data_IF_676774635871
#
_entry.id   IF_676774635871
#
_cell.length_a   1.000
_cell.length_b   1.000
_cell.length_c   1.000
_cell.angle_alpha   90.00
_cell.angle_beta   90.00
_cell.angle_gamma   90.00
#
_symmetry.space_group_name_H-M   'P 1'
#
loop_
_entity.id
_entity.type
_entity.pdbx_description
1 polymer ?
#
# COMPACT_ATOMS: atom_id res chain seq x y z
N UNK A 1 2.66 -11.20 -7.77
CA UNK A 1 2.71 -11.55 -6.28
C UNK A 1 3.42 -10.84 -5.35
N UNK A 2 3.07 -11.08 -4.14
CA UNK A 2 4.14 -10.16 -2.90
C UNK A 2 5.52 -10.94 -2.89
N UNK A 3 6.47 -10.00 -2.14
CA UNK A 3 7.61 -10.56 -1.67
C UNK A 3 7.93 -9.53 -1.26
N UNK A 4 9.38 -10.67 0.30
CA UNK A 4 9.58 -9.31 0.74
C UNK A 4 11.10 -9.81 1.20
N UNK A 5 11.68 -9.02 1.27
CA UNK A 5 13.58 -9.00 1.04
C UNK A 5 13.50 -8.86 2.93
N UNK A 6 14.01 -10.03 3.53
CA UNK A 6 13.89 -9.26 5.00
C UNK A 6 15.08 -8.15 5.61
N UNK A 7 14.59 -7.53 6.51
CA UNK A 7 15.49 -6.35 7.12
C UNK A 7 15.73 -5.22 5.56
N UNK A 8 15.04 -5.50 4.61
CA UNK A 8 14.59 -3.95 3.55
C UNK A 8 13.51 -3.69 3.61
N UNK A 9 13.28 -4.25 2.58
CA UNK A 9 11.32 -4.12 2.34
C UNK A 9 10.27 -5.20 1.43
N UNK A 10 9.01 -5.09 1.57
CA UNK A 10 8.40 -5.56 0.86
C UNK A 10 8.11 -5.26 -0.19
N UNK A 11 7.46 -5.48 -1.06
CA UNK A 11 7.31 -5.58 -2.52
C UNK A 11 6.23 -6.16 -3.12
N UNK A 12 5.48 -5.03 -3.97
CA UNK A 12 4.33 -5.79 -5.04
C UNK A 12 5.10 -5.81 -6.02
N UNK A 13 4.94 -7.23 -6.47
CA UNK A 13 5.46 -7.70 -7.89
C UNK A 13 4.75 -7.98 -9.09
N UNK A 14 4.71 -7.14 -10.26
CA UNK A 14 4.23 -7.45 -11.26
C UNK A 14 5.10 -8.21 -12.24
N UNK A 15 4.94 -9.16 -13.14
CA UNK A 15 5.84 -10.13 -13.83
C UNK A 15 5.25 -10.45 -15.32
N UNK A 16 5.57 -9.67 -16.44
CA UNK A 16 4.64 -9.93 -17.71
C UNK A 16 6.02 -10.33 -18.95
N UNK A 17 5.24 -10.13 -19.76
CA UNK A 17 6.11 -10.24 -20.94
C UNK A 17 6.35 -9.30 -21.87
N UNK A 18 7.28 -8.62 -22.57
CA UNK A 18 7.21 -7.19 -23.34
C UNK A 18 8.07 -7.83 -24.95
N UNK A 19 7.95 -6.77 -26.01
CA UNK A 19 9.09 -7.56 -27.03
C UNK A 19 10.56 -7.74 -26.96
N UNK A 20 11.16 -7.57 -26.24
CA UNK A 20 12.38 -7.97 -25.93
C UNK A 20 12.56 -9.10 -24.80
N UNK A 21 11.42 -9.62 -24.29
CA UNK A 21 11.44 -11.21 -22.96
C UNK A 21 10.51 -10.82 -22.36
N UNK A 22 10.99 -11.41 -20.87
CA UNK A 22 10.92 -10.95 -19.57
C UNK A 22 10.44 -9.82 -19.28
N UNK A 23 10.08 -9.49 -18.11
CA UNK A 23 9.55 -8.21 -17.38
C UNK A 23 9.34 -8.05 -15.97
N UNK A 24 9.69 -7.39 -15.06
CA UNK A 24 8.98 -7.20 -13.56
C UNK A 24 9.00 -5.88 -12.95
N UNK A 25 7.82 -5.46 -12.39
CA UNK A 25 7.57 -4.23 -11.67
C UNK A 25 7.98 -4.27 -10.18
N UNK A 26 8.67 -3.61 -9.64
CA UNK A 26 9.08 -4.01 -7.98
C UNK A 26 8.64 -2.89 -7.46
N UNK A 27 7.29 -2.69 -7.24
CA UNK A 27 7.09 -1.59 -6.28
C UNK A 27 7.02 -1.84 -4.80
N UNK A 28 8.08 -0.88 -3.84
CA UNK A 28 8.14 -0.96 -2.51
C UNK A 28 6.69 -0.47 -2.13
N UNK A 29 6.50 -1.30 -0.99
CA UNK A 29 5.43 -1.39 0.06
C UNK A 29 5.84 -0.91 1.73
N UNK A 30 5.84 0.47 1.98
CA UNK A 30 5.96 1.49 2.87
C UNK A 30 5.96 -0.41 4.70
N UNK A 31 7.04 -0.25 5.06
CA UNK A 31 6.84 -0.99 6.12
C UNK A 31 6.40 -0.38 7.12
N UNK A 32 6.23 1.11 7.85
CA UNK A 32 5.81 1.72 8.56
C UNK A 32 4.19 2.51 7.93
N UNK A 33 3.06 1.86 8.89
CA UNK A 33 2.02 2.92 8.46
C UNK A 33 2.12 3.95 9.10
N UNK A 34 2.07 5.05 8.32
CA UNK A 34 2.07 6.28 9.03
C UNK A 34 0.58 6.93 9.87
N UNK A 35 0.34 7.33 11.19
CA UNK A 35 -1.24 7.96 11.55
C UNK A 35 -1.94 8.69 10.65
N UNK A 36 -2.96 8.88 10.86
CA UNK A 36 -3.24 10.26 10.57
C UNK A 36 -3.08 11.42 10.62
N UNK A 37 -2.05 11.61 11.44
CA UNK A 37 -1.55 13.04 12.12
C UNK A 37 -0.78 13.08 11.09
N UNK A 38 0.65 12.14 10.93
CA UNK A 38 1.75 11.75 9.95
C UNK A 38 0.81 12.39 8.43
N UNK A 39 0.21 11.92 8.22
CA UNK A 39 -0.60 12.44 6.93
C UNK A 39 -1.41 13.62 6.79
N UNK A 40 -1.11 14.64 7.30
CA UNK A 40 -2.02 15.88 7.47
C UNK A 40 -3.20 15.41 7.47
N UNK A 41 -4.05 14.51 7.87
CA UNK A 41 -5.38 13.94 7.90
C UNK A 41 -6.31 14.58 8.94
N UNK A 42 -7.57 15.39 8.60
CA UNK A 42 -8.18 16.13 9.70
C UNK A 42 -9.10 15.45 10.48
N UNK A 43 -9.63 15.40 11.82
CA UNK A 43 -10.25 14.58 12.64
C UNK A 43 -11.71 13.29 11.98
N UNK A 44 -12.26 14.57 10.52
CA UNK A 44 -12.80 13.90 9.57
C UNK A 44 -12.98 12.81 9.52
N UNK A 45 -11.74 11.98 9.18
CA UNK A 45 -11.10 10.84 8.76
C UNK A 45 -11.18 9.59 9.67
N UNK A 46 -10.93 10.00 11.27
CA UNK A 46 -10.66 9.23 12.30
C UNK A 46 -12.45 9.21 12.51
N UNK A 47 -12.84 9.98 12.48
CA UNK A 47 -14.79 9.79 12.88
C UNK A 47 -15.04 8.91 11.81
N UNK A 48 -15.07 9.02 10.63
CA UNK A 48 -15.37 8.00 9.58
C UNK A 48 -14.97 6.54 9.71
N UNK A 49 -13.54 6.48 10.69
CA UNK A 49 -13.21 5.25 10.56
C UNK A 49 -14.20 4.70 11.91
N UNK A 50 -14.88 5.33 12.41
CA UNK A 50 -15.02 5.04 13.69
C UNK A 50 -16.86 4.49 13.59
N UNK A 51 -17.72 4.78 12.15
CA UNK A 51 -18.40 4.44 12.20
C UNK A 51 -18.81 2.74 12.27
N UNK A 52 -20.21 2.19 13.03
CA UNK A 52 -19.95 1.60 13.65
C UNK A 52 -20.61 -0.04 11.87
N UNK A 53 -20.73 0.37 11.32
CA UNK A 53 -21.41 -0.32 10.08
C UNK A 53 -21.34 0.61 8.20
N UNK A 54 -21.29 0.25 7.48
CA UNK A 54 -21.64 1.15 5.94
C UNK A 54 -20.52 0.64 5.30
N UNK A 55 -20.27 1.45 4.15
CA UNK A 55 -19.56 1.56 3.00
C UNK A 55 -18.60 2.64 2.94
N UNK A 56 -17.53 2.16 2.72
CA UNK A 56 -16.61 3.53 3.29
C UNK A 56 -15.68 3.02 1.74
N UNK A 57 -15.71 4.36 0.91
CA UNK A 57 -14.97 4.45 -0.06
C UNK A 57 -13.61 5.50 -0.73
N UNK A 58 -12.18 4.79 -0.90
CA UNK A 58 -11.33 5.56 -0.56
C UNK A 58 -10.92 5.75 -2.16
#
# INVERSE_FOLDING_TARGET
FSFEVPGVARFRVNAFNQNRGSGAVFRTIPSTVLTLEDLGFGQVFRDVSMFPRGLVLV
#
